data_IF_781811530053
#
_entry.id   IF_781811530053
#
_cell.length_a   1.000
_cell.length_b   1.000
_cell.length_c   1.000
_cell.angle_alpha   90.00
_cell.angle_beta   90.00
_cell.angle_gamma   90.00
#
_symmetry.space_group_name_H-M   'P 1'
#
loop_
_entity.id
_entity.type
_entity.pdbx_description
1 polymer ?
#
# COMPACT_ATOMS: atom_id res chain seq x y z
N UNK A 1 -52.30 -21.39 -82.48
CA UNK A 1 -52.20 -22.87 -81.57
C UNK A 1 -51.10 -21.93 -80.75
N UNK A 2 -51.52 -23.18 -79.34
CA UNK A 2 -50.19 -23.17 -78.11
C UNK A 2 -49.32 -21.77 -77.91
N UNK A 3 -49.49 -20.90 -76.66
CA UNK A 3 -48.68 -21.08 -75.19
C UNK A 3 -47.26 -21.31 -75.29
N UNK A 4 -46.60 -20.90 -75.12
CA UNK A 4 -45.63 -20.54 -73.53
C UNK A 4 -45.07 -19.27 -72.79
N UNK A 5 -45.26 -19.24 -71.80
CA UNK A 5 -44.42 -18.55 -70.73
C UNK A 5 -43.21 -18.58 -70.93
N UNK A 6 -42.58 -17.38 -69.91
CA UNK A 6 -41.42 -17.32 -69.38
C UNK A 6 -40.92 -15.50 -68.83
N UNK A 7 -42.04 -15.41 -68.10
CA UNK A 7 -40.99 -15.21 -66.39
C UNK A 7 -39.82 -13.74 -66.20
N UNK A 8 -40.01 -13.08 -65.40
CA UNK A 8 -39.14 -12.07 -65.29
C UNK A 8 -37.64 -12.49 -64.78
N UNK A 9 -36.95 -11.81 -64.40
CA UNK A 9 -35.98 -11.51 -63.52
C UNK A 9 -35.35 -10.17 -63.62
N UNK A 10 -35.67 -9.60 -62.71
CA UNK A 10 -35.28 -7.61 -62.23
C UNK A 10 -34.13 -8.51 -61.83
N UNK A 11 -32.86 -8.56 -61.65
CA UNK A 11 -31.85 -8.82 -60.59
C UNK A 11 -31.61 -7.45 -59.20
N UNK A 12 -32.35 -7.61 -58.35
CA UNK A 12 -32.28 -6.48 -57.22
C UNK A 12 -30.61 -7.04 -56.75
N UNK A 13 -29.63 -6.35 -56.94
CA UNK A 13 -28.34 -6.30 -56.42
C UNK A 13 -28.40 -5.70 -54.89
N UNK A 14 -28.75 -6.53 -53.65
CA UNK A 14 -28.63 -5.78 -52.27
C UNK A 14 -27.00 -5.27 -51.86
N UNK A 15 -27.22 -4.34 -52.40
CA UNK A 15 -25.09 -4.01 -51.78
C UNK A 15 -25.59 -4.10 -50.48
N UNK A 16 -24.96 -5.23 -49.49
CA UNK A 16 -24.79 -5.26 -48.46
C UNK A 16 -23.30 -4.41 -47.95
N UNK A 17 -23.66 -2.98 -47.13
CA UNK A 17 -22.47 -2.25 -46.76
C UNK A 17 -22.26 -3.09 -45.19
N UNK A 18 -21.16 -3.91 -45.92
CA UNK A 18 -20.56 -4.51 -44.68
C UNK A 18 -19.56 -3.35 -43.66
N UNK A 19 -20.40 -3.00 -42.47
CA UNK A 19 -20.56 -2.54 -41.81
C UNK A 19 -20.02 -3.52 -40.88
N UNK A 20 -18.62 -3.36 -41.24
CA UNK A 20 -17.17 -4.04 -40.19
C UNK A 20 -17.41 -2.97 -38.71
N UNK A 21 -18.51 -3.71 -38.19
CA UNK A 21 -17.90 -2.54 -36.81
C UNK A 21 -16.53 -3.19 -36.08
N UNK A 22 -15.77 -2.74 -36.23
CA UNK A 22 -14.80 -3.33 -35.59
C UNK A 22 -14.71 -3.15 -34.17
N UNK A 23 -14.48 -4.53 -33.63
CA UNK A 23 -14.97 -4.98 -32.57
C UNK A 23 -13.79 -4.23 -31.61
N UNK A 24 -13.98 -2.91 -31.20
CA UNK A 24 -13.07 -2.02 -30.01
C UNK A 24 -12.41 -2.89 -29.27
N UNK A 25 -11.08 -3.00 -28.93
CA UNK A 25 -10.39 -3.50 -28.28
C UNK A 25 -10.74 -3.50 -27.20
N UNK A 26 -11.38 -4.64 -26.41
CA UNK A 26 -11.72 -3.76 -24.74
C UNK A 26 -10.23 -3.42 -23.91
N UNK A 27 -10.36 -2.31 -23.98
CA UNK A 27 -8.88 -1.84 -22.76
C UNK A 27 -9.12 -2.31 -21.59
N UNK A 28 -7.85 -3.27 -21.37
CA UNK A 28 -7.94 -3.95 -20.13
C UNK A 28 -8.14 -2.37 -19.16
N UNK A 29 -8.78 -2.99 -17.92
CA UNK A 29 -9.43 -2.84 -16.72
C UNK A 29 -8.10 -2.36 -16.05
N UNK A 30 -7.61 -1.29 -15.64
CA UNK A 30 -6.40 -1.29 -14.75
C UNK A 30 -7.19 -1.44 -13.34
N UNK A 31 -6.98 -2.80 -12.49
CA UNK A 31 -7.36 -2.75 -11.51
C UNK A 31 -6.59 -1.84 -10.59
N UNK A 32 -7.75 -1.17 -9.60
CA UNK A 32 -7.69 0.21 -9.40
C UNK A 32 -8.25 -0.16 -7.55
N UNK A 33 -8.84 -1.72 -6.62
CA UNK A 33 -9.44 -1.86 -6.20
C UNK A 33 -8.59 -2.12 -4.65
N UNK A 34 -7.47 -2.53 -5.08
CA UNK A 34 -6.44 -3.53 -3.92
C UNK A 34 -5.33 -2.91 -3.25
N UNK A 35 -5.30 -1.15 -3.33
CA UNK A 35 -4.62 -0.09 -2.39
C UNK A 35 -5.19 1.23 -2.35
N UNK A 36 -5.94 1.51 -2.52
CA UNK A 36 -6.66 2.91 -3.08
C UNK A 36 -7.24 3.83 -1.79
N UNK A 37 -6.82 4.68 -0.96
CA UNK A 37 -7.77 4.97 -0.01
C UNK A 37 -7.41 6.13 -0.18
N UNK A 38 -8.86 6.91 0.59
CA UNK A 38 -9.39 8.02 0.46
C UNK A 38 -8.43 9.05 1.45
N UNK A 39 -7.95 10.44 1.10
CA UNK A 39 -7.15 10.85 1.90
C UNK A 39 -7.84 11.42 3.13
N UNK A 40 -9.56 11.86 2.52
CA UNK A 40 -10.40 12.30 3.45
C UNK A 40 -11.05 11.33 4.94
N UNK A 41 -10.84 10.18 5.02
CA UNK A 41 -10.67 9.50 6.04
C UNK A 41 -9.18 9.50 7.31
N UNK A 42 -8.53 10.04 6.48
CA UNK A 42 -7.39 10.64 7.46
C UNK A 42 -7.21 12.06 7.78
N UNK A 43 -7.46 13.03 6.77
CA UNK A 43 -7.83 14.55 6.96
C UNK A 43 -8.51 15.36 7.88
N UNK A 44 -9.01 14.07 8.44
CA UNK A 44 -10.49 14.69 9.39
C UNK A 44 -10.53 15.08 10.37
N UNK A 45 -9.13 15.35 10.65
CA UNK A 45 -9.15 16.27 12.12
C UNK A 45 -9.25 15.28 13.55
N UNK A 46 -9.49 14.12 13.43
CA UNK A 46 -9.47 13.49 14.27
C UNK A 46 -8.13 12.60 14.82
N UNK A 47 -7.85 12.62 15.65
CA UNK A 47 -6.29 12.14 16.40
C UNK A 47 -6.33 10.69 16.03
N UNK A 48 -5.54 9.64 16.37
CA UNK A 48 -5.04 8.29 16.25
C UNK A 48 -4.43 7.88 16.74
N UNK A 49 -4.90 6.49 17.31
CA UNK A 49 -4.55 6.31 18.10
C UNK A 49 -3.51 4.79 17.46
N UNK A 50 -2.12 4.79 17.72
CA UNK A 50 -1.27 4.25 17.06
C UNK A 50 -0.89 2.74 17.92
N UNK A 51 -0.56 1.60 18.08
CA UNK A 51 0.23 0.70 18.11
C UNK A 51 1.36 -0.48 17.23
N UNK A 52 2.24 -0.69 17.49
CA UNK A 52 3.19 -1.78 16.73
C UNK A 52 3.51 -2.69 17.68
N UNK A 53 3.12 -4.56 17.43
CA UNK A 53 3.42 -5.61 18.00
C UNK A 53 4.03 -5.98 17.17
N UNK A 54 5.42 -7.19 17.72
CA UNK A 54 5.90 -8.21 16.88
C UNK A 54 5.16 -9.36 16.97
N UNK A 55 4.59 -10.20 15.84
CA UNK A 55 4.03 -10.90 15.64
C UNK A 55 4.90 -12.29 15.24
N UNK A 56 5.95 -12.05 14.46
CA UNK A 56 6.79 -13.01 14.57
C UNK A 56 8.27 -12.92 14.68
N UNK A 57 9.64 -13.29 15.69
CA UNK A 57 10.89 -12.75 15.07
C UNK A 57 11.76 -14.42 14.50
N UNK A 58 10.49 -15.07 13.94
CA UNK A 58 11.90 -15.80 12.69
C UNK A 58 12.41 -16.76 14.26
N UNK A 59 13.60 -17.32 13.70
CA UNK A 59 14.24 -18.52 14.09
C UNK A 59 15.38 -18.08 15.61
N UNK A 60 14.89 -16.46 15.88
CA UNK A 60 16.09 -16.16 16.59
C UNK A 60 15.40 -14.91 17.77
N UNK A 61 15.00 -15.51 19.15
CA UNK A 61 14.44 -14.76 20.06
C UNK A 61 15.64 -13.48 20.50
N UNK A 62 16.68 -13.29 20.13
CA UNK A 62 17.65 -12.61 20.41
C UNK A 62 17.05 -11.29 20.14
N UNK A 63 16.54 -10.87 19.06
CA UNK A 63 16.13 -9.62 18.55
C UNK A 63 15.02 -8.84 19.34
N UNK A 64 14.03 -9.70 19.60
CA UNK A 64 12.36 -9.16 20.57
C UNK A 64 11.87 -10.43 20.35
N UNK A 65 10.49 -10.25 21.87
CA UNK A 65 9.76 -11.14 21.86
C UNK A 65 8.34 -11.10 20.63
N UNK A 66 8.04 -12.39 20.70
CA UNK A 66 6.63 -12.22 19.84
C UNK A 66 5.69 -12.01 21.04
N UNK A 67 4.97 -10.87 20.60
CA UNK A 67 3.92 -10.66 21.37
C UNK A 67 4.44 -9.39 22.43
N UNK A 68 6.11 -8.95 22.48
CA UNK A 68 6.17 -7.25 22.51
C UNK A 68 5.18 -6.46 21.85
N UNK A 69 5.03 -5.25 22.80
CA UNK A 69 4.40 -4.35 22.25
C UNK A 69 4.80 -2.73 22.50
N UNK A 70 4.61 -2.07 21.33
CA UNK A 70 4.90 -0.45 21.60
C UNK A 70 3.92 -0.14 22.74
N UNK A 71 4.00 1.06 23.64
CA UNK A 71 2.97 1.85 24.22
C UNK A 71 2.08 2.75 22.78
N UNK A 72 0.88 2.51 23.48
CA UNK A 72 -0.11 3.17 22.48
C UNK A 72 0.68 5.03 21.97
N UNK A 73 0.45 5.66 21.09
CA UNK A 73 0.91 6.56 20.74
C UNK A 73 -0.44 7.32 20.24
N UNK A 74 -0.86 8.60 20.35
CA UNK A 74 -1.68 9.45 20.12
C UNK A 74 -1.01 10.06 19.11
N UNK A 75 -1.69 10.19 17.31
CA UNK A 75 -0.61 11.38 16.71
C UNK A 75 -2.20 11.15 15.13
N UNK A 76 -1.60 12.25 14.08
CA UNK A 76 -1.93 12.27 13.48
C UNK A 76 -1.54 12.00 11.77
N UNK A 77 -2.28 11.78 10.69
CA UNK A 77 -1.44 10.97 9.75
C UNK A 77 -1.65 12.47 8.98
N UNK A 78 -0.21 12.90 8.18
CA UNK A 78 0.21 13.75 7.48
C UNK A 78 0.20 12.96 5.92
N UNK A 79 -0.14 13.82 5.00
CA UNK A 79 0.34 13.59 3.42
C UNK A 79 1.45 14.85 3.19
N UNK A 80 2.63 14.37 2.96
CA UNK A 80 3.41 14.94 1.95
C UNK A 80 3.39 14.47 0.36
N UNK A 81 4.72 14.72 -0.15
CA UNK A 81 4.13 14.70 -2.07
C UNK A 81 4.44 13.03 -2.05
N UNK A 82 5.27 12.42 -1.25
CA UNK A 82 5.92 11.07 -1.20
C UNK A 82 5.57 10.28 0.08
N UNK A 83 5.25 11.26 0.64
CA UNK A 83 5.20 10.35 2.31
C UNK A 83 3.52 10.31 2.72
N UNK A 84 3.07 9.27 3.24
CA UNK A 84 2.17 9.39 4.76
C UNK A 84 3.27 9.22 5.50
N UNK A 85 2.82 10.42 6.52
CA UNK A 85 3.63 10.36 7.90
C UNK A 85 2.65 9.94 9.07
N UNK A 86 2.85 9.04 9.83
CA UNK A 86 2.28 9.36 11.16
C UNK A 86 2.91 10.03 12.86
N UNK A 87 2.74 11.37 13.02
CA UNK A 87 3.33 12.14 13.92
C UNK A 87 2.84 12.07 14.96
N UNK A 88 3.18 12.15 16.30
CA UNK A 88 2.97 12.13 17.41
C UNK A 88 2.24 13.93 17.35
N UNK A 89 1.24 13.60 17.90
CA UNK A 89 -0.05 14.90 18.38
C UNK A 89 1.02 15.70 19.96
N UNK A 90 1.62 16.85 19.63
CA UNK A 90 2.55 17.46 20.48
C UNK A 90 1.61 18.39 21.20
N UNK A 91 0.30 17.92 21.71
CA UNK A 91 -0.43 18.99 22.78
C UNK A 91 0.24 19.54 23.76
N UNK A 92 1.25 18.60 23.82
CA UNK A 92 2.50 19.30 25.21
C UNK A 92 4.11 19.84 24.99
N UNK A 93 4.43 19.35 23.81
CA UNK A 93 5.97 19.76 23.28
C UNK A 93 6.24 21.13 23.07
N UNK A 94 7.33 21.47 24.04
CA UNK A 94 7.70 22.61 23.89
C UNK A 94 8.16 23.67 23.45
N UNK A 95 9.08 22.17 22.03
CA UNK A 95 9.35 22.63 20.96
C UNK A 95 8.73 23.24 19.64
N UNK A 96 7.84 22.77 19.11
CA UNK A 96 7.26 23.01 18.12
C UNK A 96 7.78 21.58 17.23
N UNK A 97 9.05 20.78 17.35
CA UNK A 97 8.95 20.15 16.21
C UNK A 97 8.08 19.18 16.43
N UNK A 98 7.69 18.61 15.32
CA UNK A 98 6.93 17.60 14.74
C UNK A 98 7.96 16.44 14.81
N UNK A 99 7.52 15.23 15.57
CA UNK A 99 8.06 14.16 15.73
C UNK A 99 7.63 13.41 14.92
N UNK A 100 7.86 12.75 13.97
CA UNK A 100 7.39 11.87 13.20
C UNK A 100 7.12 10.64 13.53
N UNK A 101 6.88 9.75 13.75
CA UNK A 101 6.56 8.27 14.55
C UNK A 101 7.15 7.75 13.58
N UNK A 102 6.25 7.10 12.63
CA UNK A 102 6.20 6.15 11.56
C UNK A 102 6.17 7.23 10.06
N UNK A 103 6.68 6.63 8.63
CA UNK A 103 6.46 7.31 7.35
C UNK A 103 6.54 5.69 6.62
N UNK A 104 5.38 6.28 5.59
CA UNK A 104 5.71 5.16 4.49
C UNK A 104 5.80 6.17 2.52
N UNK A 105 6.47 5.41 1.95
CA UNK A 105 5.98 5.85 0.76
C UNK A 105 4.69 5.54 -0.13
N UNK A 106 4.46 6.90 -0.55
CA UNK A 106 2.85 7.09 -1.05
C UNK A 106 3.00 7.06 -2.83
N UNK A 107 1.84 7.19 -3.44
CA UNK A 107 1.48 7.91 -4.64
C UNK A 107 0.04 8.15 -4.25
N UNK A 108 0.13 9.74 -4.80
CA UNK A 108 -1.00 10.67 -4.51
C UNK A 108 -1.75 9.79 -5.91
N UNK A 109 -3.24 9.84 -6.18
CA UNK A 109 -4.13 9.82 -7.05
C UNK A 109 -5.34 10.15 -7.47
N UNK A 110 -5.69 10.28 -8.56
CA UNK A 110 -7.28 11.02 -9.10
C UNK A 110 -7.43 10.45 -10.02
N UNK A 111 -8.95 10.07 -10.69
CA UNK A 111 -9.27 9.35 -11.66
C UNK A 111 -10.28 10.25 -12.09
N UNK A 112 -10.30 10.15 -13.39
CA UNK A 112 -11.77 10.34 -14.04
C UNK A 112 -12.24 9.72 -15.33
N UNK A 113 -13.49 9.29 -16.04
CA UNK A 113 -13.59 8.79 -17.22
C UNK A 113 -13.81 9.38 -17.79
N UNK A 114 -12.89 9.16 -19.03
CA UNK A 114 -12.80 9.90 -20.52
C UNK A 114 -14.20 9.71 -21.26
N UNK A 115 -14.61 10.92 -21.09
CA UNK A 115 -15.49 11.00 -22.29
C UNK A 115 -15.44 11.48 -23.82
N UNK A 116 -15.38 10.58 -24.97
CA UNK A 116 -15.40 10.76 -26.16
C UNK A 116 -16.44 10.10 -27.00
N UNK A 117 -16.90 11.78 -27.94
CA UNK A 117 -17.83 11.38 -28.51
C UNK A 117 -19.08 11.36 -27.75
N UNK A 118 -19.19 12.03 -26.79
CA UNK A 118 -20.29 12.16 -25.82
C UNK A 118 -20.84 10.74 -25.11
N UNK A 119 -20.08 9.37 -24.89
CA UNK A 119 -19.96 8.67 -24.18
C UNK A 119 -18.73 8.12 -23.23
N UNK A 120 -18.91 8.51 -22.17
CA UNK A 120 -18.11 7.89 -20.95
C UNK A 120 -17.49 6.30 -21.13
N UNK A 121 -16.37 6.45 -21.54
CA UNK A 121 -15.21 5.84 -21.40
C UNK A 121 -15.44 4.71 -20.03
N UNK A 122 -15.76 3.22 -19.75
CA UNK A 122 -15.08 2.29 -18.52
C UNK A 122 -13.61 2.51 -18.24
N UNK A 123 -12.80 3.29 -19.09
CA UNK A 123 -11.57 3.59 -18.85
C UNK A 123 -11.16 4.75 -17.77
N UNK A 124 -10.89 4.48 -16.80
CA UNK A 124 -10.30 5.62 -15.78
C UNK A 124 -9.25 5.67 -16.04
N UNK A 125 -8.86 7.71 -16.31
CA UNK A 125 -7.80 8.22 -16.37
C UNK A 125 -7.03 8.73 -15.83
N UNK A 126 -5.79 8.75 -15.16
CA UNK A 126 -5.10 9.52 -13.76
C UNK A 126 -5.22 11.03 -14.07
N UNK A 127 -5.78 11.87 -13.18
CA UNK A 127 -5.88 13.53 -13.55
C UNK A 127 -4.27 13.78 -13.05
N UNK A 128 -3.61 14.37 -13.99
CA UNK A 128 -2.34 14.79 -14.11
C UNK A 128 -2.49 16.45 -14.14
N UNK A 129 -3.29 16.95 -14.16
CA UNK A 129 -3.59 18.61 -14.06
C UNK A 129 -4.36 19.01 -12.76
N UNK A 130 -3.65 18.23 -12.27
CA UNK A 130 -4.05 18.50 -10.85
C UNK A 130 -2.87 18.67 -9.41
N UNK A 131 -2.68 19.14 -8.76
CA UNK A 131 -1.06 19.08 -7.68
C UNK A 131 -1.66 18.00 -6.94
N UNK A 132 -0.38 16.92 -6.07
CA UNK A 132 -0.62 16.02 -5.23
C UNK A 132 -1.50 16.50 -4.03
N UNK A 133 -1.36 17.18 -3.78
CA UNK A 133 -2.60 17.63 -2.80
C UNK A 133 -3.97 17.93 -2.72
N UNK A 134 -4.38 18.04 -4.21
CA UNK A 134 -5.60 18.25 -4.83
C UNK A 134 -6.24 16.76 -5.25
N UNK A 135 -5.61 16.02 -5.30
CA UNK A 135 -5.52 14.17 -5.76
C UNK A 135 -6.70 13.87 -4.41
N UNK A 136 -7.20 13.05 -4.25
CA UNK A 136 -8.30 12.77 -3.83
C UNK A 136 -7.58 11.13 -2.78
N UNK A 137 -7.21 10.45 -3.53
CA UNK A 137 -6.80 8.97 -3.22
C UNK A 137 -5.37 9.33 -3.01
N UNK A 138 -4.75 8.05 -2.18
CA UNK A 138 -3.64 7.99 -2.14
C UNK A 138 -3.26 5.82 -2.50
N UNK A 139 -2.16 5.80 -3.01
CA UNK A 139 -1.53 4.45 -2.32
C UNK A 139 0.09 4.33 -2.04
N UNK A 140 -0.64 3.38 -0.61
CA UNK A 140 1.03 3.09 -0.32
C UNK A 140 1.88 2.28 -0.85
N UNK A 141 3.44 2.08 -0.72
CA UNK A 141 3.78 1.28 -0.96
C UNK A 141 4.98 0.61 -0.04
N UNK A 142 4.29 -0.11 0.45
CA UNK A 142 4.81 -1.06 1.33
C UNK A 142 5.73 -2.15 1.39
N UNK A 143 6.66 -1.63 -0.06
CA UNK A 143 7.95 -2.27 -0.12
C UNK A 143 9.42 -1.50 0.84
N UNK A 144 8.50 -0.35 0.71
CA UNK A 144 9.71 0.87 1.11
C UNK A 144 9.00 1.17 2.67
N UNK A 145 8.20 0.62 3.25
CA UNK A 145 7.90 0.71 4.63
C UNK A 145 9.24 1.36 5.74
N UNK A 146 9.37 1.98 6.14
CA UNK A 146 10.59 2.00 7.77
C UNK A 146 10.02 1.97 9.02
N UNK A 147 10.30 0.82 9.60
CA UNK A 147 9.98 0.69 10.65
C UNK A 147 11.29 1.43 11.30
N UNK A 148 10.94 2.15 12.40
CA UNK A 148 11.81 2.74 13.37
C UNK A 148 11.85 1.93 14.62
N UNK A 149 12.58 0.76 15.11
CA UNK A 149 12.20 0.08 15.85
C UNK A 149 12.66 1.22 17.56
N UNK A 150 13.32 1.86 17.32
CA UNK A 150 14.12 2.57 18.22
C UNK A 150 12.99 3.53 18.56
N UNK A 151 12.24 4.01 17.73
CA UNK A 151 11.53 5.11 18.16
C UNK A 151 9.39 4.34 18.21
N UNK A 152 9.52 3.25 18.34
CA UNK A 152 8.87 2.17 18.46
C UNK A 152 8.76 1.30 19.88
N UNK A 153 9.89 1.30 19.59
CA UNK A 153 9.74 -0.59 21.35
C UNK A 153 11.22 0.51 22.27
N UNK A 154 11.01 0.01 23.41
CA UNK A 154 11.64 0.80 24.61
C UNK A 154 13.44 -0.53 24.77
N UNK A 155 13.09 -0.60 23.10
CA UNK A 155 14.97 -1.52 22.58
C UNK A 155 15.00 -0.86 21.55
N UNK A 156 16.74 -0.59 21.38
CA UNK A 156 17.41 -0.17 20.07
C UNK A 156 17.90 -1.67 19.72
N UNK A 157 17.65 -1.70 18.14
CA UNK A 157 18.52 -3.05 17.28
C UNK A 157 20.00 -2.48 16.65
N UNK A 158 20.98 -3.68 17.96
CA UNK A 158 21.98 -3.10 17.54
C UNK A 158 22.75 -3.32 16.00
N UNK A 159 22.67 -2.25 15.30
CA UNK A 159 22.83 -1.77 13.69
C UNK A 159 24.42 -2.57 13.53
N UNK A 160 25.61 -3.13 14.30
CA UNK A 160 26.98 -3.61 13.91
C UNK A 160 26.51 -5.24 14.09
N UNK A 161 25.51 -5.24 14.36
CA UNK A 161 24.85 -6.76 14.56
C UNK A 161 23.65 -7.08 13.46
N UNK A 162 22.88 -6.34 13.50
CA UNK A 162 22.16 -6.31 12.40
C UNK A 162 21.74 -5.57 11.47
N UNK A 163 21.81 -5.85 10.36
CA UNK A 163 21.66 -4.35 8.78
C UNK A 163 20.58 -5.31 8.33
N UNK A 164 19.87 -3.91 7.98
CA UNK A 164 18.47 -4.21 7.11
C UNK A 164 18.52 -4.36 6.15
N UNK A 165 17.79 -5.42 5.05
CA UNK A 165 18.34 -6.13 3.54
C UNK A 165 16.98 -5.58 2.88
N UNK A 166 15.24 -5.45 3.57
CA UNK A 166 14.34 -5.20 3.33
C UNK A 166 13.28 -4.61 3.98
N UNK A 167 12.02 -4.75 3.50
CA UNK A 167 10.40 -5.13 4.00
C UNK A 167 9.67 -5.11 2.83
N UNK A 168 8.76 -6.09 3.23
CA UNK A 168 7.43 -5.90 2.36
C UNK A 168 6.03 -5.82 3.27
N UNK A 169 5.14 -5.66 2.73
CA UNK A 169 3.71 -5.97 3.72
C UNK A 169 3.54 -7.73 3.83
N UNK A 170 3.08 -8.47 4.18
CA UNK A 170 2.58 -9.65 4.35
C UNK A 170 1.51 -9.65 3.16
N UNK A 171 1.26 -10.28 2.35
CA UNK A 171 0.00 -10.61 1.41
C UNK A 171 -1.09 -11.30 2.29
N UNK A 172 -2.14 -10.37 2.29
CA UNK A 172 -3.64 -10.18 3.20
C UNK A 172 -3.59 -10.12 4.50
N UNK A 173 -2.64 -9.56 4.54
CA UNK A 173 -2.42 -9.20 6.23
C UNK A 173 -3.07 -7.71 6.67
N UNK A 174 -3.81 -7.16 5.42
CA UNK A 174 -4.18 -5.63 5.14
C UNK A 174 -5.52 -5.53 5.55
N UNK A 175 -5.68 -4.74 6.43
CA UNK A 175 -7.35 -4.28 7.03
C UNK A 175 -7.60 -2.80 7.02
N UNK A 176 -8.13 -2.00 5.98
CA UNK A 176 -8.27 -0.48 6.60
C UNK A 176 -9.59 -0.43 6.10
N UNK A 177 -10.57 0.03 6.78
CA UNK A 177 -11.67 1.07 6.66
C UNK A 177 -11.21 2.29 7.52
N UNK A 178 -12.80 2.44 7.80
CA UNK A 178 -12.95 4.11 8.17
C UNK A 178 -12.38 4.18 9.84
N UNK A 179 -12.45 2.52 10.33
CA UNK A 179 -12.47 2.70 11.96
C UNK A 179 -11.34 2.16 12.32
N UNK A 180 -10.34 1.35 11.51
CA UNK A 180 -9.34 0.89 11.86
C UNK A 180 -8.37 0.42 10.75
N UNK A 181 -7.10 0.77 10.76
CA UNK A 181 -5.73 0.52 9.54
C UNK A 181 -4.89 -0.76 10.59
N UNK A 182 -4.99 -2.20 10.26
CA UNK A 182 -4.04 -2.82 10.52
C UNK A 182 -3.51 -3.56 9.14
N UNK A 183 -1.69 -3.51 9.74
CA UNK A 183 -1.20 -4.06 8.51
C UNK A 183 0.19 -4.96 8.73
N UNK A 184 0.62 -5.84 8.40
CA UNK A 184 1.46 -6.80 9.13
C UNK A 184 2.88 -6.35 7.94
N UNK A 185 3.77 -5.66 8.39
CA UNK A 185 5.39 -5.57 8.01
C UNK A 185 6.08 -6.60 8.46
N UNK A 186 6.89 -7.35 7.06
CA UNK A 186 7.91 -8.39 7.38
C UNK A 186 9.52 -7.69 6.86
N UNK A 187 10.22 -7.78 7.78
CA UNK A 187 11.76 -6.83 7.81
C UNK A 187 12.19 -8.18 7.69
N UNK A 188 13.62 -7.86 6.81
CA UNK A 188 14.32 -8.68 6.58
C UNK A 188 15.57 -8.42 7.02
N UNK A 189 16.39 -8.68 8.05
CA UNK A 189 17.90 -8.09 8.56
C UNK A 189 19.00 -9.32 8.21
N UNK A 190 20.10 -8.96 7.86
CA UNK A 190 21.57 -10.10 7.71
C UNK A 190 21.80 -9.44 8.98
N UNK A 191 22.35 -10.54 9.57
CA UNK A 191 23.37 -10.78 10.89
C UNK A 191 24.44 -10.62 10.38
N UNK A 192 25.40 -9.51 11.11
CA UNK A 192 26.58 -9.32 11.38
C UNK A 192 27.40 -11.16 11.99
N UNK A 193 28.32 -11.50 11.29
CA UNK A 193 29.36 -12.39 11.32
C UNK A 193 30.28 -11.90 12.68
N UNK A 194 30.14 -10.82 13.33
CA UNK A 194 30.81 -10.68 13.96
C UNK A 194 30.91 -11.03 15.35
N UNK A 195 31.94 -11.74 16.15
CA UNK A 195 32.04 -12.25 17.57
C UNK A 195 30.99 -11.46 18.72
N UNK A 196 30.17 -11.97 18.44
CA UNK A 196 29.05 -11.86 20.00
C UNK A 196 27.30 -11.59 19.32
N UNK A 197 27.18 -11.10 18.01
CA UNK A 197 25.61 -11.26 17.28
C UNK A 197 25.17 -11.85 17.38
N UNK A 198 25.59 -13.30 17.13
CA UNK A 198 24.96 -14.68 17.10
C UNK A 198 24.73 -15.67 18.25
N UNK A 199 25.09 -15.02 19.88
CA UNK A 199 25.39 -15.96 20.66
C UNK A 199 25.95 -17.18 20.55
N UNK A 200 26.05 -18.34 21.57
CA UNK A 200 26.42 -19.76 21.19
C UNK A 200 25.29 -20.29 20.05
N UNK A 201 25.34 -19.72 18.91
CA UNK A 201 24.85 -20.31 18.01
C UNK A 201 26.23 -20.81 16.84
N UNK A 202 27.01 -20.57 17.26
CA UNK A 202 28.20 -20.98 16.51
C UNK A 202 28.04 -22.96 15.84
N UNK A 203 27.46 -23.60 16.26
CA UNK A 203 27.14 -24.76 15.86
C UNK A 203 26.31 -25.30 14.66
N UNK A 204 25.14 -24.07 14.53
CA UNK A 204 24.22 -24.19 13.37
C UNK A 204 24.07 -23.81 11.88
N UNK A 205 24.98 -22.23 12.38
CA UNK A 205 24.89 -21.27 11.33
C UNK A 205 26.60 -21.01 10.14
N UNK A 206 27.09 -22.28 9.65
CA UNK A 206 27.98 -22.55 9.12
C UNK A 206 27.39 -22.39 6.92
N UNK A 207 26.12 -21.41 6.93
CA UNK A 207 26.29 -21.15 5.53
C UNK A 207 25.99 -19.74 5.29
N UNK A 208 26.02 -19.47 4.18
CA UNK A 208 26.36 -17.94 3.83
C UNK A 208 24.62 -17.39 4.07
N UNK A 209 24.95 -16.10 4.28
CA UNK A 209 24.24 -14.88 4.22
C UNK A 209 22.64 -15.09 4.87
N UNK A 210 22.64 -15.27 6.10
CA UNK A 210 21.73 -15.68 7.04
C UNK A 210 21.17 -14.40 7.02
N UNK A 211 19.42 -14.37 5.93
CA UNK A 211 18.58 -13.29 6.74
C UNK A 211 17.85 -13.80 7.62
N UNK A 212 17.25 -12.91 8.75
CA UNK A 212 16.39 -13.22 9.47
C UNK A 212 15.38 -11.72 9.60
N UNK A 213 13.89 -12.73 9.26
CA UNK A 213 12.87 -12.19 9.11
C UNK A 213 12.39 -11.68 10.21
N UNK A 214 11.83 -10.03 10.58
CA UNK A 214 10.86 -10.45 11.96
C UNK A 214 9.57 -9.35 11.22
N UNK A 215 8.32 -9.68 11.59
CA UNK A 215 6.66 -9.22 11.31
C UNK A 215 6.45 -8.12 12.84
N UNK A 216 5.78 -6.80 12.33
CA UNK A 216 5.46 -6.03 12.96
C UNK A 216 3.98 -5.78 12.71
N UNK A 217 3.28 -6.29 13.18
CA UNK A 217 1.84 -5.63 13.46
C UNK A 217 1.55 -4.37 13.56
N UNK A 218 1.45 -3.11 12.94
CA UNK A 218 0.93 -1.83 12.95
C UNK A 218 -0.76 -2.05 12.73
N UNK A 219 -1.14 -1.60 14.14
CA UNK A 219 -2.73 -1.36 14.23
C UNK A 219 -2.84 0.67 14.96
N UNK A 220 -3.65 1.01 13.42
CA UNK A 220 -4.04 2.31 13.91
C UNK A 220 -5.84 2.35 14.11
N UNK A 221 -5.76 3.07 14.96
CA UNK A 221 -7.78 3.18 15.38
C UNK A 221 -8.69 5.03 15.35
N UNK A 222 -8.95 5.33 15.11
CA UNK A 222 -9.34 7.11 15.42
C UNK A 222 -9.82 7.01 16.82
N UNK A 223 -9.38 8.43 17.64
CA UNK A 223 -9.96 8.48 18.81
C UNK A 223 -10.95 8.83 18.56
N UNK A 224 -12.05 7.89 19.75
CA UNK A 224 -13.32 8.26 19.70
C UNK A 224 -13.44 9.05 20.67
N UNK A 225 -14.41 10.29 20.97
CA UNK A 225 -14.65 10.88 21.46
C UNK A 225 -15.52 10.04 22.55
N UNK A 226 -15.11 10.64 24.26
CA UNK A 226 -15.82 9.82 25.04
C UNK A 226 -16.62 10.24 25.64
#
# INVERSE_FOLDING_TARGET
MLNWKKTNLIALTTLTVLACARKREVEQKIDLDGNRYAKASFENGTPWLGRVMIVNSGTNSAFGFVGAQSDVKIGSFQFTQDKLQFVADTGLSKSGETRVINEWSIQHSDYFQKVSGGRTSNVETENDTIGWKDKKFFKVDWNNASISEAATFPFEVDEQCWSRKGSRVVDGSMEVDNDHINFIVEVDYQISQLQGCAGNLSAVLHHDEQTHTMRYMYSFMPERPS
#
